data_IF_669613201510
#
_entry.id   IF_669613201510
#
_cell.length_a   1.000
_cell.length_b   1.000
_cell.length_c   1.000
_cell.angle_alpha   90.00
_cell.angle_beta   90.00
_cell.angle_gamma   90.00
#
_symmetry.space_group_name_H-M   'P 1'
#
loop_
_entity.id
_entity.type
_entity.pdbx_description
1 polymer ?
#
# COMPACT_ATOMS: atom_id res chain seq x y z
N UNK A 1 -2.08 -21.40 4.19
CA UNK A 1 -1.28 -20.60 2.48
C UNK A 1 -3.00 -21.02 1.75
N UNK A 2 -3.40 -22.33 1.79
CA UNK A 2 -4.93 -22.36 0.87
C UNK A 2 -5.66 -22.10 1.35
N UNK A 3 -6.28 -21.75 2.73
CA UNK A 3 -7.40 -21.57 3.28
C UNK A 3 -7.93 -19.81 2.94
N UNK A 4 -6.83 -19.13 3.35
CA UNK A 4 -6.73 -18.22 2.72
C UNK A 4 -7.43 -17.41 1.91
N UNK A 5 -7.03 -18.29 0.83
CA UNK A 5 -7.68 -18.11 -0.86
C UNK A 5 -9.18 -18.83 -1.24
N UNK A 6 -9.74 -19.45 -0.07
CA UNK A 6 -10.99 -20.04 -0.68
C UNK A 6 -12.21 -19.26 -1.17
N UNK A 7 -12.50 -19.81 -2.32
CA UNK A 7 -13.59 -18.88 -3.09
C UNK A 7 -12.92 -17.84 -3.95
N UNK A 8 -11.60 -17.75 -4.44
CA UNK A 8 -11.39 -16.36 -4.64
C UNK A 8 -10.61 -16.66 -6.06
N UNK A 9 -11.15 -16.65 -7.38
CA UNK A 9 -11.01 -17.36 -8.49
C UNK A 9 -9.96 -15.95 -9.17
N UNK A 10 -10.20 -14.43 -8.81
CA UNK A 10 -9.88 -13.33 -9.57
C UNK A 10 -8.97 -12.95 -9.01
N UNK A 11 -7.55 -11.90 -8.96
CA UNK A 11 -7.19 -11.40 -8.11
C UNK A 11 -6.85 -10.31 -8.75
N UNK A 12 -7.22 -8.65 -8.42
CA UNK A 12 -6.70 -7.52 -9.03
C UNK A 12 -5.55 -7.29 -8.04
N UNK A 13 -4.03 -7.13 -9.06
CA UNK A 13 -2.59 -6.51 -8.16
C UNK A 13 -3.00 -5.20 -8.84
N UNK A 14 -2.68 -3.91 -7.75
CA UNK A 14 -1.83 -2.86 -7.58
C UNK A 14 -0.25 -2.90 -8.00
N UNK A 15 -0.12 -2.29 -9.10
CA UNK A 15 0.96 -2.14 -9.43
C UNK A 15 1.89 -0.70 -8.90
N UNK A 16 2.86 -1.04 -8.83
CA UNK A 16 3.85 0.51 -8.50
C UNK A 16 3.84 1.44 -9.77
N UNK A 17 3.54 1.84 -10.33
CA UNK A 17 3.69 3.13 -11.28
C UNK A 17 4.57 3.20 -11.58
N UNK A 18 4.62 4.76 -11.79
CA UNK A 18 6.00 5.37 -11.96
C UNK A 18 6.92 5.33 -10.83
N UNK A 19 8.19 4.45 -10.88
CA UNK A 19 8.97 4.30 -9.37
C UNK A 19 10.44 5.42 -9.35
N UNK A 20 10.70 5.43 -8.29
CA UNK A 20 11.48 6.17 -8.10
C UNK A 20 13.02 5.59 -7.75
N UNK A 21 14.25 6.13 -8.41
CA UNK A 21 15.32 5.58 -8.03
C UNK A 21 15.65 4.90 -6.88
N UNK A 22 16.14 3.76 -7.11
CA UNK A 22 16.02 2.80 -5.78
C UNK A 22 15.35 1.93 -5.07
N UNK A 23 14.09 2.32 -5.66
CA UNK A 23 12.68 1.75 -5.35
C UNK A 23 12.18 0.66 -6.69
N UNK A 24 12.46 0.31 -8.02
CA UNK A 24 12.17 -0.13 -8.84
C UNK A 24 12.75 -1.92 -8.52
N UNK A 25 13.85 -1.89 -8.42
CA UNK A 25 14.38 -3.57 -8.06
C UNK A 25 13.53 -4.05 -7.10
N UNK A 26 12.83 -4.09 -6.01
CA UNK A 26 12.22 -4.41 -4.92
C UNK A 26 10.55 -4.35 -5.43
N UNK A 27 9.97 -3.20 -5.77
CA UNK A 27 9.17 -3.78 -6.05
C UNK A 27 8.69 -4.65 -7.39
N UNK A 28 9.61 -4.05 -8.42
CA UNK A 28 9.25 -4.70 -9.86
C UNK A 28 9.47 -6.29 -9.69
N UNK A 29 10.57 -6.61 -8.46
CA UNK A 29 10.98 -8.30 -8.76
C UNK A 29 9.35 -8.67 -7.67
N UNK A 30 9.15 -8.32 -6.07
CA UNK A 30 7.89 -8.44 -5.38
C UNK A 30 6.53 -8.64 -5.91
N UNK A 31 6.62 -7.32 -6.86
CA UNK A 31 5.01 -7.88 -7.55
C UNK A 31 5.07 -9.39 -8.64
N UNK A 32 6.39 -9.15 -9.56
CA UNK A 32 6.52 -10.53 -10.57
C UNK A 32 6.26 -11.44 -9.75
N UNK A 33 6.62 -11.68 -8.10
CA UNK A 33 6.94 -12.98 -8.14
C UNK A 33 5.67 -13.39 -7.28
N UNK A 34 4.54 -12.08 -6.77
CA UNK A 34 3.30 -12.37 -6.66
C UNK A 34 2.46 -12.85 -7.33
N UNK A 35 2.78 -12.06 -8.77
CA UNK A 35 1.57 -12.58 -9.75
C UNK A 35 1.67 -13.74 -10.11
N UNK A 36 3.24 -14.37 -10.12
CA UNK A 36 3.82 -15.82 -10.27
C UNK A 36 2.84 -16.80 -9.31
N UNK A 37 3.01 -16.33 -8.27
CA UNK A 37 2.21 -17.40 -6.89
C UNK A 37 1.02 -17.31 -6.65
N UNK A 38 -0.09 -16.14 -7.19
CA UNK A 38 -0.68 -16.34 -7.34
C UNK A 38 -1.29 -17.33 -8.94
N UNK A 39 -0.78 -17.21 -9.87
CA UNK A 39 -0.92 -18.06 -10.90
C UNK A 39 -1.02 -19.71 -10.45
N UNK A 40 0.10 -19.93 -10.21
CA UNK A 40 0.93 -21.22 -9.14
C UNK A 40 -0.50 -22.16 -8.18
N UNK A 41 -0.70 -20.93 -8.03
CA UNK A 41 -2.51 -21.26 -6.64
C UNK A 41 -3.48 -21.44 -7.60
N UNK A 42 -3.31 -21.31 -8.81
CA UNK A 42 -4.92 -21.46 -10.04
C UNK A 42 -5.38 -20.09 -9.81
N UNK A 43 -4.60 -19.38 -9.30
CA UNK A 43 -5.78 -18.08 -9.58
C UNK A 43 -5.42 -17.62 -11.03
N UNK A 44 -6.65 -16.44 -11.22
CA UNK A 44 -6.66 -15.77 -12.30
C UNK A 44 -6.05 -14.18 -11.96
N UNK A 45 -4.99 -13.42 -12.73
CA UNK A 45 -4.50 -11.84 -11.64
C UNK A 45 -4.42 -11.27 -12.86
N UNK A 46 -5.45 -10.01 -12.54
CA UNK A 46 -5.76 -8.87 -13.15
C UNK A 46 -4.80 -7.93 -12.75
N UNK A 47 -3.33 -7.04 -13.44
CA UNK A 47 -2.51 -6.26 -13.57
C UNK A 47 -2.50 -4.79 -13.85
N UNK A 48 -2.89 -3.77 -12.87
CA UNK A 48 -2.96 -2.15 -13.23
C UNK A 48 -1.50 -1.76 -12.68
N UNK A 49 -0.80 -1.26 -14.10
CA UNK A 49 0.58 -1.04 -13.67
C UNK A 49 0.79 0.12 -14.90
N UNK A 50 0.96 1.34 -14.85
CA UNK A 50 1.30 2.36 -15.72
C UNK A 50 2.27 2.13 -16.23
N UNK A 51 3.49 1.38 -15.86
CA UNK A 51 4.82 1.70 -16.37
C UNK A 51 4.86 0.31 -17.60
N UNK A 52 5.22 0.43 -18.70
CA UNK A 52 6.02 -0.49 -19.75
C UNK A 52 7.06 -0.91 -19.96
N UNK A 53 7.98 -0.58 -18.52
CA UNK A 53 9.34 -0.65 -19.01
C UNK A 53 9.47 -2.16 -17.58
N UNK A 54 8.67 -2.63 -17.24
CA UNK A 54 8.88 -3.33 -15.50
C UNK A 54 8.77 -4.92 -16.23
N UNK A 55 9.06 -5.89 -15.28
CA UNK A 55 9.14 -7.19 -15.91
C UNK A 55 7.16 -7.59 -15.15
N UNK A 56 6.60 -6.72 -14.41
CA UNK A 56 5.56 -7.07 -14.09
C UNK A 56 4.38 -6.51 -15.27
N UNK A 57 4.44 -6.17 -15.91
CA UNK A 57 3.76 -6.22 -17.36
C UNK A 57 4.28 -6.47 -18.51
N UNK A 58 5.04 -7.54 -18.38
CA UNK A 58 5.65 -8.74 -19.25
C UNK A 58 4.80 -9.58 -20.10
N UNK A 59 4.49 -9.93 -21.16
CA UNK A 59 3.79 -10.45 -21.82
C UNK A 59 3.39 -11.80 -21.03
N UNK A 60 2.19 -12.19 -20.65
CA UNK A 60 2.13 -13.62 -20.35
C UNK A 60 2.70 -13.81 -19.23
N UNK A 61 3.28 -12.92 -17.84
CA UNK A 61 3.17 -13.38 -16.16
C UNK A 61 1.55 -12.72 -16.17
N UNK A 62 0.74 -12.08 -15.87
CA UNK A 62 -0.12 -11.30 -15.57
C UNK A 62 -1.37 -11.92 -16.47
N UNK A 63 -2.84 -12.29 -16.61
CA UNK A 63 -3.64 -12.83 -17.27
C UNK A 63 -4.48 -11.80 -17.99
N UNK A 64 -4.03 -10.30 -17.21
CA UNK A 64 -4.97 -9.29 -18.07
C UNK A 64 -3.76 -7.64 -17.24
N UNK A 65 -3.15 -6.93 -18.49
CA UNK A 65 -2.62 -6.19 -18.04
C UNK A 65 -2.92 -4.83 -18.62
N UNK A 66 -3.36 -3.67 -17.43
CA UNK A 66 -4.03 -2.31 -17.63
C UNK A 66 -3.09 -1.53 -18.00
N UNK A 67 -2.71 -0.45 -18.63
CA UNK A 67 -1.72 0.28 -18.31
C UNK A 67 -1.94 1.58 -18.28
N UNK A 68 -2.97 1.34 -17.03
CA UNK A 68 -4.14 2.83 -16.71
C UNK A 68 -3.42 3.12 -15.00
N UNK A 69 -3.29 4.78 -15.12
CA UNK A 69 -2.94 4.95 -13.39
C UNK A 69 -3.87 4.37 -12.51
N UNK A 70 -2.78 4.53 -11.29
CA UNK A 70 -3.02 3.71 -9.83
C UNK A 70 -4.07 4.56 -9.42
N UNK A 71 -5.43 4.59 -9.70
CA UNK A 71 -5.96 5.53 -8.56
C UNK A 71 -7.45 5.26 -8.77
N UNK A 72 -8.30 5.35 -7.91
CA UNK A 72 -9.76 4.70 -7.69
C UNK A 72 -10.59 5.12 -8.71
N UNK A 73 -10.60 5.79 -9.49
CA UNK A 73 -11.51 6.31 -10.68
C UNK A 73 -10.80 5.03 -11.64
N UNK A 74 -9.70 4.68 -12.01
CA UNK A 74 -9.27 3.96 -12.72
C UNK A 74 -9.58 2.46 -12.66
N UNK A 75 -8.81 2.16 -10.91
CA UNK A 75 -9.10 0.91 -10.14
C UNK A 75 -10.59 0.21 -10.45
N UNK A 76 -11.43 1.18 -9.88
CA UNK A 76 -12.78 1.09 -9.78
C UNK A 76 -13.63 0.48 -10.84
N UNK A 77 -13.46 1.83 -12.37
CA UNK A 77 -13.82 0.82 -13.57
C UNK A 77 -13.17 -0.79 -13.92
N UNK A 78 -12.23 -0.80 -13.52
CA UNK A 78 -11.14 -2.58 -13.79
C UNK A 78 -12.13 -3.13 -12.84
N UNK A 79 -12.87 -3.01 -11.42
CA UNK A 79 -13.43 -3.51 -10.49
C UNK A 79 -14.57 -4.32 -11.22
N UNK A 80 -15.36 -3.34 -12.24
CA UNK A 80 -16.66 -2.87 -12.52
C UNK A 80 -16.45 -4.34 -13.48
N UNK A 81 -15.55 -3.69 -14.46
CA UNK A 81 -15.15 -4.59 -15.75
C UNK A 81 -14.84 -6.30 -15.44
N UNK A 82 -14.06 -6.75 -14.88
CA UNK A 82 -13.05 -7.13 -14.46
C UNK A 82 -13.89 -8.80 -12.85
N UNK A 83 -14.60 -8.27 -12.37
CA UNK A 83 -15.07 -8.33 -11.45
C UNK A 83 -14.52 -9.39 -10.54
N UNK A 84 -13.31 -9.02 -9.70
CA UNK A 84 -11.99 -9.50 -8.87
C UNK A 84 -12.65 -9.67 -8.03
N UNK A 85 -12.54 -11.03 -7.45
CA UNK A 85 -13.06 -11.59 -5.82
C UNK A 85 -12.44 -11.09 -4.67
N UNK A 86 -11.10 -10.28 -5.41
CA UNK A 86 -9.61 -10.15 -4.05
C UNK A 86 -9.04 -8.72 -4.48
N UNK A 87 -8.54 -7.78 -3.91
CA UNK A 87 -7.45 -6.99 -4.30
C UNK A 87 -5.85 -6.94 -3.43
N UNK A 88 -5.16 -7.22 -4.31
CA UNK A 88 -3.84 -6.73 -3.53
C UNK A 88 -2.73 -5.91 -3.26
N UNK A 89 -2.50 -5.17 -2.61
CA UNK A 89 -2.34 -3.41 -2.18
C UNK A 89 -0.85 -3.38 -2.36
N UNK A 90 -0.23 -4.49 -1.86
CA UNK A 90 1.35 -4.73 -1.14
C UNK A 90 2.19 -4.33 -1.96
N UNK A 91 2.25 -4.49 -3.13
CA UNK A 91 3.15 -5.09 -4.16
C UNK A 91 3.61 -3.61 -4.64
N UNK A 92 2.68 -3.06 -4.77
CA UNK A 92 2.92 -1.37 -5.74
C UNK A 92 2.87 -0.26 -4.87
N UNK A 93 3.81 -0.28 -3.67
CA UNK A 93 4.45 0.87 -2.90
C UNK A 93 3.35 1.88 -2.37
N UNK A 94 3.98 3.04 -1.76
CA UNK A 94 2.92 3.86 -1.33
C UNK A 94 1.80 4.26 -2.35
N UNK A 95 1.84 4.20 -3.61
CA UNK A 95 0.87 4.66 -4.53
C UNK A 95 -0.33 3.90 -4.61
N UNK A 96 -0.19 2.39 -4.87
CA UNK A 96 -0.91 1.55 -4.40
C UNK A 96 -2.04 1.41 -2.78
N UNK A 97 -0.66 1.49 -1.70
CA UNK A 97 -1.37 1.40 -0.55
C UNK A 97 -2.66 2.56 -0.16
N UNK A 98 -1.75 3.77 -0.94
CA UNK A 98 -3.15 5.05 -1.07
C UNK A 98 -4.10 5.09 -1.73
N UNK A 99 -4.32 4.45 -2.70
CA UNK A 99 -4.81 4.16 -3.62
C UNK A 99 -6.37 3.00 -2.87
N UNK A 100 -5.69 2.06 -1.99
CA UNK A 100 -6.66 1.18 -1.81
C UNK A 100 -6.96 1.52 -0.48
N UNK A 101 -6.27 2.71 0.40
CA UNK A 101 -7.02 3.20 1.61
C UNK A 101 -8.00 4.16 0.96
N UNK A 102 -8.27 4.79 -0.18
CA UNK A 102 -8.84 5.88 -0.86
C UNK A 102 -10.45 5.13 -1.16
N UNK A 103 -9.92 3.49 -1.86
CA UNK A 103 -11.42 2.71 -2.65
C UNK A 103 -11.72 2.33 -1.39
N UNK A 104 -11.56 1.52 0.21
CA UNK A 104 -11.67 1.49 1.12
C UNK A 104 -12.80 2.33 1.74
N UNK A 105 -12.23 3.56 1.84
CA UNK A 105 -12.81 4.87 2.41
C UNK A 105 -13.96 5.64 1.89
N UNK A 106 -14.43 5.61 0.36
CA UNK A 106 -14.91 5.50 -0.48
C UNK A 106 -16.45 4.29 -0.75
N UNK A 107 -15.89 3.37 -0.29
CA UNK A 107 -16.87 2.28 -0.13
C UNK A 107 -16.62 1.03 -1.27
N UNK A 108 -15.79 1.61 -2.40
CA UNK A 108 -16.01 0.77 -3.53
C UNK A 108 -15.67 -0.72 -3.04
N UNK A 109 -14.89 -0.88 -2.35
CA UNK A 109 -14.57 -2.20 -2.26
C UNK A 109 -15.66 -3.02 -1.43
N UNK A 110 -16.45 -2.71 -0.43
CA UNK A 110 -17.70 -3.19 -0.20
C UNK A 110 -18.52 -3.04 -1.33
N UNK A 111 -18.94 -1.88 -2.25
CA UNK A 111 -19.60 -2.40 -3.07
C UNK A 111 -19.69 -3.40 -4.05
N UNK A 112 -18.54 -3.75 -4.29
CA UNK A 112 -18.14 -4.61 -5.52
C UNK A 112 -17.42 -5.88 -4.64
N UNK A 113 -17.74 -6.16 -3.39
CA UNK A 113 -17.53 -7.26 -2.57
C UNK A 113 -15.89 -8.00 -2.84
N UNK A 114 -15.01 -6.87 -2.78
CA UNK A 114 -13.73 -7.15 -3.02
C UNK A 114 -12.64 -7.25 -1.81
N UNK A 115 -12.53 -7.92 -1.94
CA UNK A 115 -11.61 -8.95 -0.43
C UNK A 115 -10.06 -7.91 -0.60
N UNK A 116 -9.56 -7.48 0.49
CA UNK A 116 -8.37 -6.58 0.55
C UNK A 116 -7.57 -7.96 1.34
N UNK A 117 -6.55 -8.71 0.33
CA UNK A 117 -5.18 -9.54 0.39
C UNK A 117 -4.10 -9.05 1.40
N UNK A 118 -3.54 -10.08 2.26
CA UNK A 118 -2.70 -9.35 2.67
C UNK A 118 -2.69 -8.56 3.85
N UNK A 119 -2.06 -7.60 3.71
CA UNK A 119 -2.07 -6.45 5.21
C UNK A 119 -3.65 -5.66 5.12
N UNK A 120 -4.20 -5.55 5.89
CA UNK A 120 -5.77 -4.84 5.43
C UNK A 120 -5.53 -3.13 5.89
N UNK A 121 -6.75 -2.67 5.28
CA UNK A 121 -6.49 -1.08 4.68
C UNK A 121 -6.51 -0.82 6.28
N UNK A 122 -7.23 -1.03 7.55
CA UNK A 122 -7.31 -0.67 8.56
C UNK A 122 -5.87 -0.92 9.13
N UNK A 123 -4.76 -2.44 9.13
CA UNK A 123 -3.33 -2.54 9.37
C UNK A 123 -2.73 -0.90 8.97
N UNK A 124 -3.09 -0.81 7.47
CA UNK A 124 -2.11 0.17 6.97
C UNK A 124 -2.40 1.88 7.25
N UNK A 125 -3.19 2.15 7.84
CA UNK A 125 -3.45 3.27 8.11
C UNK A 125 -3.13 2.95 9.54
N UNK A 126 -3.37 2.24 10.72
CA UNK A 126 -2.38 1.81 11.76
C UNK A 126 -0.74 2.40 11.56
N UNK A 127 -0.30 1.19 10.61
CA UNK A 127 1.21 1.30 10.60
C UNK A 127 1.77 3.01 9.46
N UNK A 128 1.12 3.82 8.95
CA UNK A 128 1.38 4.54 8.05
C UNK A 128 1.53 5.75 8.70
N UNK A 129 0.49 5.85 9.81
CA UNK A 129 0.19 6.95 10.70
C UNK A 129 1.32 7.06 11.99
N UNK A 130 2.29 7.60 12.01
CA UNK A 130 3.08 7.45 13.59
C UNK A 130 2.50 8.26 14.62
N UNK A 131 1.58 8.40 14.64
CA UNK A 131 1.04 8.86 15.92
C UNK A 131 0.01 7.85 16.56
N UNK A 132 -0.76 7.40 15.47
CA UNK A 132 -1.51 5.71 15.62
C UNK A 132 -0.66 4.52 15.93
N UNK A 133 0.65 4.68 14.92
CA UNK A 133 1.07 3.29 15.50
C UNK A 133 2.18 3.50 16.67
N UNK A 134 2.23 4.60 17.06
CA UNK A 134 3.45 4.62 18.66
C UNK A 134 2.09 4.67 19.60
N UNK A 135 0.24 4.67 19.19
CA UNK A 135 -0.56 4.80 20.04
C UNK A 135 -0.93 3.35 20.26
N UNK A 136 -0.69 2.48 19.22
CA UNK A 136 -0.92 0.84 18.87
C UNK A 136 0.13 0.38 20.05
N UNK A 137 1.41 0.67 19.92
CA UNK A 137 2.66 0.16 20.77
C UNK A 137 2.55 0.79 21.76
N UNK A 138 2.50 1.82 22.62
CA UNK A 138 2.20 1.71 24.00
C UNK A 138 0.62 0.91 24.23
N UNK A 139 -0.05 0.44 23.66
CA UNK A 139 -1.47 0.25 24.20
C UNK A 139 -0.97 -1.65 24.64
N UNK A 140 0.06 -2.11 23.96
CA UNK A 140 0.64 -3.15 24.28
C UNK A 140 1.85 -3.32 24.91
N UNK A 141 2.38 -2.14 25.92
CA UNK A 141 3.35 -2.18 26.58
C UNK A 141 4.62 -1.90 25.79
N UNK A 142 5.13 -1.96 24.27
CA UNK A 142 6.40 -1.69 23.98
C UNK A 142 6.37 -0.17 23.72
N UNK A 143 7.87 0.18 24.59
CA UNK A 143 8.45 1.25 24.42
C UNK A 143 8.85 1.74 23.16
N UNK A 144 8.32 3.57 22.80
CA UNK A 144 8.45 4.06 21.80
C UNK A 144 9.32 5.33 22.34
N UNK A 145 10.16 6.28 21.43
CA UNK A 145 10.72 7.14 21.58
C UNK A 145 9.77 8.47 21.81
N UNK A 146 9.91 9.31 22.86
CA UNK A 146 9.15 10.37 23.04
C UNK A 146 9.04 11.34 21.89
N UNK A 147 7.86 11.38 21.82
CA UNK A 147 7.57 12.04 20.48
C UNK A 147 5.92 12.77 20.23
N UNK A 148 6.26 14.04 19.82
CA UNK A 148 5.05 14.68 19.16
C UNK A 148 4.15 15.00 18.28
N UNK A 149 3.03 14.82 17.88
CA UNK A 149 2.40 15.43 16.07
C UNK A 149 2.40 16.92 16.76
N UNK A 150 2.58 17.86 15.64
CA UNK A 150 2.81 19.02 15.34
C UNK A 150 2.50 19.85 14.19
N UNK A 151 1.38 20.61 13.91
CA UNK A 151 0.84 21.30 12.68
C UNK A 151 1.48 22.67 12.84
N UNK A 152 2.07 23.18 13.64
CA UNK A 152 2.43 24.65 13.84
C UNK A 152 4.10 25.08 13.97
N UNK A 153 4.78 26.03 13.65
CA UNK A 153 6.16 25.80 14.46
C UNK A 153 5.80 26.08 15.86
N UNK A 154 5.00 26.87 16.59
CA UNK A 154 4.59 26.97 17.90
C UNK A 154 5.03 25.35 18.90
N UNK A 155 4.25 24.68 18.49
CA UNK A 155 3.95 23.43 18.88
C UNK A 155 5.61 22.94 18.77
N UNK A 156 6.13 22.62 17.62
CA UNK A 156 7.04 22.02 17.13
C UNK A 156 8.21 22.70 18.54
N UNK A 157 8.60 24.23 18.84
CA UNK A 157 9.18 24.65 19.62
C UNK A 157 8.72 24.08 21.37
N UNK A 158 7.68 24.32 21.37
CA UNK A 158 7.20 23.99 22.87
C UNK A 158 7.59 22.10 22.95
N UNK A 159 7.21 20.99 21.99
CA UNK A 159 7.32 20.09 22.08
C UNK A 159 9.05 19.05 21.64
N UNK A 160 9.77 20.45 21.16
CA UNK A 160 10.97 20.43 21.65
C UNK A 160 11.71 21.01 23.13
N UNK A 161 11.16 21.71 23.72
CA UNK A 161 11.34 22.26 25.13
C UNK A 161 10.81 20.65 25.59
N UNK A 162 9.90 20.23 25.75
CA UNK A 162 8.96 18.98 26.53
C UNK A 162 10.22 17.94 26.40
N UNK A 163 10.53 17.62 25.04
CA UNK A 163 11.45 16.35 24.75
C UNK A 163 13.09 16.84 25.28
N UNK A 164 13.31 17.89 25.01
CA UNK A 164 15.23 18.24 25.14
C UNK A 164 15.33 17.92 24.17
N UNK A 165 16.59 18.59 23.96
CA UNK A 165 17.66 18.76 23.11
C UNK A 165 18.82 18.09 23.17
N UNK A 166 19.01 17.48 21.91
CA UNK A 166 18.97 17.57 20.58
C UNK A 166 17.52 16.96 20.31
N UNK A 167 16.74 17.10 19.07
CA UNK A 167 15.08 16.41 18.70
C UNK A 167 15.25 16.28 17.36
N UNK A 168 14.76 15.43 16.77
CA UNK A 168 15.19 14.49 15.48
C UNK A 168 13.36 15.51 14.61
N UNK A 169 13.19 16.28 14.05
CA UNK A 169 11.84 16.66 13.24
C UNK A 169 11.86 15.54 11.91
N UNK A 170 10.52 15.27 11.65
CA UNK A 170 10.47 14.11 10.48
C UNK A 170 8.78 14.79 10.07
N UNK A 171 8.74 14.73 8.83
CA UNK A 171 6.94 15.07 7.94
C UNK A 171 6.75 13.80 8.56
N UNK A 172 5.20 13.70 8.36
CA UNK A 172 4.42 12.56 8.76
C UNK A 172 4.20 11.40 8.04
N UNK A 173 4.42 11.66 7.03
CA UNK A 173 4.31 10.92 5.64
C UNK A 173 6.01 11.25 5.03
N UNK A 174 7.06 10.11 5.39
CA UNK A 174 8.48 10.37 4.55
C UNK A 174 8.58 9.01 4.02
N UNK A 175 9.13 8.81 2.88
CA UNK A 175 9.47 7.29 1.90
C UNK A 175 10.40 7.28 1.68
N UNK A 176 11.48 6.58 1.88
CA UNK A 176 12.97 6.53 1.08
C UNK A 176 13.97 7.65 1.79
N UNK A 177 13.81 8.09 3.15
CA UNK A 177 15.00 9.16 3.36
C UNK A 177 14.42 10.46 2.99
N UNK A 178 13.81 10.16 1.79
CA UNK A 178 13.11 12.25 1.64
C UNK A 178 12.38 12.41 2.47
N UNK A 179 12.72 14.00 2.76
CA UNK A 179 11.71 14.59 4.07
C UNK A 179 11.69 13.93 5.90
N UNK A 180 12.88 12.98 6.01
CA UNK A 180 13.18 12.31 6.90
C UNK A 180 14.17 13.36 7.60
N UNK A 181 14.16 14.29 8.18
CA UNK A 181 14.61 15.54 8.95
C UNK A 181 16.29 16.15 8.24
#
# INVERSE_FOLDING_TARGET
FSKSLEGINTILLLGSGALKIGEAGELDYSGSQAIKAFKEEGKRVVLINPNIATNQTSWGLADSVYFEPVTPNFVERIIEKENPDAIALSFGGQTALNCGVALDEAGILEKHNVKVLGTSVESINKTEDRAAFNAELRSIDIDVPKSFACESMDEVLKAGTEIGYPVIIRAAFALGGKGSG
#
